data_IF_951415466615
#
_entry.id   IF_951415466615
#
_cell.length_a   1.000
_cell.length_b   1.000
_cell.length_c   1.000
_cell.angle_alpha   90.00
_cell.angle_beta   90.00
_cell.angle_gamma   90.00
#
_symmetry.space_group_name_H-M   'P 1'
#
loop_
_entity.id
_entity.type
_entity.pdbx_description
1 polymer ?
#
# COMPACT_ATOMS: atom_id res chain seq x y z
N UNK A 1 -7.99 8.48 5.45
CA UNK A 1 -7.03 9.24 5.76
C UNK A 1 -6.00 8.62 4.82
N UNK A 2 -5.20 7.21 4.95
CA UNK A 2 -4.08 6.60 3.74
C UNK A 2 -4.94 6.96 2.13
N UNK A 3 -5.23 6.46 1.74
CA UNK A 3 -6.19 6.95 0.66
C UNK A 3 -5.78 8.29 -0.02
N UNK A 4 -6.31 9.32 1.17
CA UNK A 4 -6.26 10.30 0.87
C UNK A 4 -5.08 10.99 0.86
N UNK A 5 -3.98 10.67 1.89
CA UNK A 5 -2.69 11.22 1.42
C UNK A 5 -1.73 10.69 0.75
N UNK A 6 -2.24 9.64 -0.23
CA UNK A 6 -1.68 8.98 -1.14
C UNK A 6 -2.07 9.76 -2.36
N UNK A 7 -3.31 9.99 -2.66
CA UNK A 7 -3.61 11.29 -3.98
C UNK A 7 -2.98 12.80 -3.55
N UNK A 8 -2.69 12.76 -2.63
CA UNK A 8 -2.14 13.79 -2.35
C UNK A 8 -0.69 14.32 -2.13
N UNK A 9 -0.08 13.01 -2.69
CA UNK A 9 1.28 12.53 -2.82
C UNK A 9 1.91 12.63 -1.70
N UNK A 10 1.80 12.50 -0.37
CA UNK A 10 2.30 12.26 1.21
C UNK A 10 1.98 10.99 1.50
N UNK A 11 3.30 10.25 0.72
CA UNK A 11 3.69 8.96 0.92
C UNK A 11 4.35 8.74 2.07
N UNK A 12 4.93 9.63 2.54
CA UNK A 12 5.69 9.41 3.97
C UNK A 12 4.68 9.58 5.41
N UNK A 13 3.60 10.57 4.99
CA UNK A 13 2.90 10.83 6.04
C UNK A 13 1.91 9.35 5.96
N UNK A 14 1.59 8.90 4.89
CA UNK A 14 0.34 7.54 4.64
C UNK A 14 1.60 6.60 5.17
N UNK A 15 2.18 6.22 5.23
CA UNK A 15 3.74 4.95 5.44
C UNK A 15 3.42 5.40 6.95
N UNK A 16 3.68 6.50 7.67
CA UNK A 16 3.47 6.56 9.06
C UNK A 16 2.27 6.14 9.80
N UNK A 17 1.16 7.06 9.00
CA UNK A 17 -0.38 6.50 9.54
C UNK A 17 -0.52 5.12 9.50
N UNK A 18 0.29 4.36 8.44
CA UNK A 18 0.14 2.58 8.53
C UNK A 18 1.10 2.21 9.55
N UNK A 19 2.29 2.16 10.05
CA UNK A 19 2.88 1.96 10.90
C UNK A 19 2.38 2.23 12.53
N UNK A 20 1.42 3.36 12.39
CA UNK A 20 0.92 3.83 13.87
C UNK A 20 -0.85 3.26 14.09
N UNK A 21 -0.99 2.74 12.47
CA UNK A 21 -2.11 1.78 12.90
C UNK A 21 -1.88 0.73 13.49
N UNK A 22 -1.17 -0.40 12.86
CA UNK A 22 -0.29 -1.08 13.18
C UNK A 22 0.47 -1.25 14.60
N UNK A 23 1.19 -0.61 15.10
CA UNK A 23 1.56 -0.40 16.66
C UNK A 23 0.76 -0.19 17.83
N UNK A 24 -1.01 0.56 17.05
CA UNK A 24 -1.83 0.60 18.09
C UNK A 24 -3.07 -0.69 18.14
N UNK A 25 -2.39 -1.53 17.24
CA UNK A 25 -2.82 -3.61 16.74
C UNK A 25 -3.90 -2.60 15.67
N UNK A 26 -4.54 -2.14 15.77
CA UNK A 26 -5.78 -2.13 14.44
C UNK A 26 -4.95 -2.64 13.19
N UNK A 27 -5.57 -3.81 12.91
CA UNK A 27 -5.52 -4.20 12.00
C UNK A 27 -5.85 -3.47 10.46
N UNK A 28 -4.89 -3.27 9.85
CA UNK A 28 -5.05 -2.89 8.20
C UNK A 28 -5.75 -4.04 7.17
N UNK A 29 -6.64 -3.28 6.46
CA UNK A 29 -7.21 -3.80 5.40
C UNK A 29 -6.95 -4.11 4.02
N UNK A 30 -7.91 -5.03 3.19
CA UNK A 30 -7.10 -4.68 2.09
C UNK A 30 -6.73 -3.50 1.05
N UNK A 31 -7.90 -2.72 1.26
CA UNK A 31 -8.17 -1.16 1.16
C UNK A 31 -6.67 -0.65 1.30
N UNK A 32 -6.74 -0.51 2.45
CA UNK A 32 -5.08 -0.03 3.33
C UNK A 32 -3.83 -0.23 2.45
N UNK A 33 -4.19 -1.30 2.40
CA UNK A 33 -2.66 -1.88 1.39
C UNK A 33 -2.75 -1.55 -0.46
N UNK A 34 -4.13 -1.57 -0.82
CA UNK A 34 -4.16 -0.86 -2.09
C UNK A 34 -4.03 0.05 -2.29
N UNK A 35 -4.48 1.05 -1.31
CA UNK A 35 -4.23 2.84 -1.64
C UNK A 35 -2.72 2.68 -1.39
N UNK A 36 -1.64 2.23 -0.59
CA UNK A 36 -0.19 2.24 -0.04
C UNK A 36 0.29 1.25 -1.51
N UNK A 37 0.70 0.09 -2.02
CA UNK A 37 0.79 -0.32 -2.98
C UNK A 37 0.39 1.11 -4.04
N UNK A 38 -0.50 1.20 -4.61
CA UNK A 38 -1.23 2.24 -5.79
C UNK A 38 -0.08 3.37 -5.41
N UNK A 39 0.23 4.09 -4.54
CA UNK A 39 1.09 5.23 -3.92
C UNK A 39 2.36 5.12 -4.47
N UNK A 40 2.77 3.65 -3.66
CA UNK A 40 4.25 3.32 -4.14
C UNK A 40 4.53 3.33 -5.52
N UNK A 41 3.96 2.19 -6.36
CA UNK A 41 3.76 2.12 -7.60
C UNK A 41 4.02 3.69 -8.30
N UNK A 42 3.03 4.41 -8.14
CA UNK A 42 2.99 6.06 -8.84
C UNK A 42 4.24 6.63 -8.39
N UNK A 43 4.96 6.31 -7.33
CA UNK A 43 6.53 6.95 -7.11
C UNK A 43 7.16 6.12 -7.51
N UNK A 44 6.98 5.06 -8.56
CA UNK A 44 8.38 4.08 -8.86
C UNK A 44 9.41 3.47 -7.72
N UNK A 45 8.18 3.60 -6.36
CA UNK A 45 9.39 2.82 -5.61
C UNK A 45 8.16 1.59 -5.56
N UNK A 46 8.76 0.81 -6.75
CA UNK A 46 8.60 -0.64 -6.53
C UNK A 46 8.97 -1.77 -5.52
N UNK A 47 10.33 -1.29 -5.02
CA UNK A 47 10.77 -2.09 -3.79
C UNK A 47 9.68 -2.69 -2.26
N UNK A 48 9.02 -1.24 -2.42
CA UNK A 48 8.13 -0.82 -1.46
C UNK A 48 7.16 -1.43 -1.24
N UNK A 49 6.43 -1.54 -2.73
CA UNK A 49 5.15 -1.79 -3.02
C UNK A 49 5.12 -3.49 -2.99
N UNK A 50 6.27 -4.09 -3.23
CA UNK A 50 6.65 -5.65 -2.97
C UNK A 50 6.68 -5.73 -2.09
N UNK A 51 7.48 -5.25 -0.90
CA UNK A 51 7.30 -5.39 0.73
C UNK A 51 6.15 -5.53 1.38
N UNK A 52 5.31 -4.66 0.54
CA UNK A 52 4.18 -4.45 1.39
C UNK A 52 3.07 -5.51 0.91
N UNK A 53 2.99 -6.18 -0.51
CA UNK A 53 2.32 -7.15 -1.20
C UNK A 53 3.26 -8.46 -0.57
N UNK A 54 4.13 -8.74 0.12
CA UNK A 54 4.34 -9.80 1.22
C UNK A 54 4.01 -10.19 2.30
N UNK A 55 4.05 -8.67 2.77
CA UNK A 55 2.99 -8.69 4.45
C UNK A 55 2.11 -8.54 4.30
N UNK A 56 1.37 -8.36 3.41
CA UNK A 56 -0.70 -8.40 2.85
C UNK A 56 -0.30 -9.88 3.40
N UNK A 57 0.52 -10.56 2.33
CA UNK A 57 0.12 -12.43 2.51
C UNK A 57 0.57 -12.95 3.51
N UNK A 58 1.52 -12.62 4.32
CA UNK A 58 1.78 -12.98 5.88
C UNK A 58 0.52 -13.24 6.57
N UNK A 59 0.03 -11.76 6.45
CA UNK A 59 -1.13 -11.33 7.45
C UNK A 59 -2.26 -11.89 7.11
N UNK A 60 -2.15 -12.96 5.75
CA UNK A 60 -3.49 -13.60 5.48
C UNK A 60 -4.93 -12.80 5.09
N UNK A 61 -4.27 -11.47 4.12
CA UNK A 61 -5.04 -10.30 3.25
C UNK A 61 -5.04 -10.77 2.20
N UNK A 62 -5.57 -11.33 1.69
CA UNK A 62 -5.52 -11.70 -0.16
C UNK A 62 -5.56 -10.68 -0.34
N UNK A 63 -4.68 -9.93 -1.40
CA UNK A 63 -4.92 -9.23 -2.96
C UNK A 63 -5.77 -9.57 -3.95
N UNK A 64 -6.02 -8.47 -4.22
CA UNK A 64 -7.40 -8.25 -5.30
C UNK A 64 -6.53 -8.08 -6.54
N UNK A 65 -7.80 -7.31 -7.47
CA UNK A 65 -7.72 -7.25 -8.69
C UNK A 65 -6.97 -5.79 -8.56
N UNK A 66 -7.56 -5.24 -7.82
CA UNK A 66 -7.18 -3.85 -7.69
C UNK A 66 -5.42 -3.84 -7.18
N UNK A 67 -4.98 -4.69 -6.15
CA UNK A 67 -3.65 -4.64 -5.72
C UNK A 67 -2.84 -5.24 -7.04
N UNK A 68 -3.08 -6.43 -8.28
CA UNK A 68 -2.61 -6.71 -9.34
C UNK A 68 -2.06 -5.10 -10.12
N UNK A 69 -3.51 -4.91 -10.53
CA UNK A 69 -3.51 -4.03 -11.40
C UNK A 69 -2.54 -2.59 -11.16
N UNK A 70 -2.44 -2.49 -9.74
CA UNK A 70 -1.75 -1.42 -9.73
C UNK A 70 -0.21 -1.63 -10.11
N UNK A 71 -0.40 -2.77 -9.65
CA UNK A 71 1.48 -3.48 -9.61
C UNK A 71 1.75 -3.57 -11.63
N UNK A 72 0.83 -4.10 -11.67
CA UNK A 72 1.16 -4.18 -13.76
C UNK A 72 1.42 -2.70 -14.26
N UNK A 73 0.59 -1.68 -13.76
CA UNK A 73 0.31 -0.09 -14.41
C UNK A 73 1.47 0.33 -14.11
N UNK A 74 2.69 0.02 -12.76
CA UNK A 74 3.56 0.34 -12.50
C UNK A 74 4.77 -0.29 -13.46
N UNK A 75 4.90 -1.22 -13.65
CA UNK A 75 5.67 -2.13 -14.21
C UNK A 75 5.33 -1.55 -15.64
N UNK A 76 4.89 -1.19 -16.23
CA UNK A 76 4.66 -1.35 -17.75
C UNK A 76 4.37 0.72 -18.21
N UNK A 77 4.88 1.45 -17.09
CA UNK A 77 5.26 2.74 -17.00
C UNK A 77 6.89 3.07 -17.15
#
# INVERSE_FOLDING_TARGET
>A
VIDGLCKYRHLDDALNVFSEMENKGIRPNVVTYNSLISCLCNYGRWEGAARLLSDMIEKKINPDVVTFNALIDALMK
#
